data_IF_447711058447
#
_entry.id   IF_447711058447
#
_cell.length_a   1.000
_cell.length_b   1.000
_cell.length_c   1.000
_cell.angle_alpha   90.00
_cell.angle_beta   90.00
_cell.angle_gamma   90.00
#
_symmetry.space_group_name_H-M   'P 1'
#
loop_
_entity.id
_entity.type
_entity.pdbx_description
1 polymer ?
#
# COMPACT_ATOMS: atom_id res chain seq x y z
N UNK A 1 25.17 -34.79 -16.92
CA UNK A 1 24.50 -33.62 -16.93
C UNK A 1 24.59 -33.28 -15.82
N UNK A 2 25.08 -31.89 -15.81
CA UNK A 2 25.50 -31.13 -14.47
C UNK A 2 23.95 -30.75 -13.32
N UNK A 3 23.41 -31.65 -12.56
CA UNK A 3 22.51 -30.90 -11.99
C UNK A 3 22.58 -29.51 -11.78
N UNK A 4 21.29 -28.61 -11.41
CA UNK A 4 20.94 -27.61 -11.27
C UNK A 4 20.88 -27.25 -10.09
N UNK A 5 21.64 -26.47 -9.25
CA UNK A 5 21.87 -25.86 -7.83
C UNK A 5 20.47 -26.11 -7.16
N UNK A 6 20.48 -26.57 -6.06
CA UNK A 6 19.06 -26.33 -4.98
C UNK A 6 19.73 -25.60 -4.39
N UNK A 7 18.36 -24.55 -3.65
CA UNK A 7 18.18 -23.79 -3.05
C UNK A 7 17.43 -24.24 -1.66
N UNK A 8 17.17 -23.34 -0.87
CA UNK A 8 16.07 -22.88 0.69
C UNK A 8 15.70 -23.93 0.81
N UNK A 9 15.20 -24.29 2.30
CA UNK A 9 14.90 -25.10 2.53
C UNK A 9 13.83 -26.44 2.22
N UNK A 10 12.97 -26.07 0.62
CA UNK A 10 12.59 -26.64 -0.18
C UNK A 10 12.94 -27.42 -1.26
N UNK A 11 14.38 -27.36 -1.03
CA UNK A 11 15.74 -28.21 -2.10
C UNK A 11 15.02 -27.74 -3.57
N UNK A 12 14.51 -26.89 -3.87
CA UNK A 12 14.04 -26.67 -5.43
C UNK A 12 14.77 -25.76 -6.60
N UNK A 13 15.64 -25.53 -7.49
CA UNK A 13 16.06 -24.91 -8.17
C UNK A 13 15.47 -23.66 -8.38
N UNK A 14 16.40 -22.86 -8.91
CA UNK A 14 16.07 -21.56 -8.62
C UNK A 14 15.26 -20.77 -10.16
N UNK A 15 13.88 -20.03 -8.97
CA UNK A 15 12.80 -19.91 -9.57
C UNK A 15 12.50 -17.97 -9.59
N UNK A 16 12.60 -17.61 -11.14
CA UNK A 16 12.77 -15.90 -10.98
C UNK A 16 11.54 -15.59 -10.58
N UNK A 17 10.24 -15.84 -11.04
CA UNK A 17 9.05 -15.67 -10.61
C UNK A 17 8.61 -15.74 -9.41
N UNK A 18 9.76 -15.94 -8.20
CA UNK A 18 9.21 -16.42 -6.84
C UNK A 18 10.80 -15.55 -6.14
N UNK A 19 10.28 -14.54 -5.34
CA UNK A 19 10.98 -13.66 -4.93
C UNK A 19 11.81 -14.43 -3.39
N UNK A 20 12.93 -14.10 -3.30
CA UNK A 20 14.11 -14.70 -2.30
C UNK A 20 14.88 -13.62 -2.16
N UNK A 21 15.37 -14.35 -0.67
CA UNK A 21 16.65 -13.52 0.01
C UNK A 21 17.81 -14.27 0.66
N UNK A 22 18.85 -13.70 0.45
CA UNK A 22 20.24 -14.68 0.93
C UNK A 22 20.26 -14.38 2.87
N UNK A 23 20.87 -15.59 3.23
CA UNK A 23 20.88 -15.52 4.43
C UNK A 23 22.76 -15.02 4.83
N UNK A 24 22.56 -14.02 5.56
CA UNK A 24 23.77 -13.53 5.83
C UNK A 24 25.03 -14.73 6.50
N UNK A 25 24.55 -15.80 7.15
CA UNK A 25 25.47 -16.15 7.94
C UNK A 25 25.64 -17.69 7.21
N UNK A 26 24.71 -18.34 6.33
CA UNK A 26 25.22 -19.67 5.42
C UNK A 26 25.09 -19.14 4.30
N UNK A 27 25.19 -18.33 3.69
CA UNK A 27 25.02 -17.92 2.17
C UNK A 27 24.18 -18.92 0.97
N UNK A 28 23.13 -19.18 1.64
CA UNK A 28 22.09 -20.22 0.90
C UNK A 28 20.72 -18.76 0.86
N UNK A 29 20.49 -18.86 -0.22
CA UNK A 29 19.07 -18.67 -0.57
C UNK A 29 17.60 -19.04 -0.39
N UNK A 30 16.55 -18.44 -0.02
CA UNK A 30 15.11 -18.56 0.63
C UNK A 30 14.56 -17.90 -0.35
N UNK A 31 13.54 -18.83 -0.34
CA UNK A 31 11.87 -18.38 -0.83
C UNK A 31 11.25 -17.41 0.12
N UNK A 32 10.84 -16.50 0.19
CA UNK A 32 9.85 -15.26 0.84
C UNK A 32 8.70 -16.21 1.66
N UNK A 33 8.55 -16.95 0.83
CA UNK A 33 6.98 -17.67 1.19
C UNK A 33 7.41 -18.98 1.99
N UNK A 34 8.47 -19.60 1.76
CA UNK A 34 8.89 -20.93 2.67
C UNK A 34 9.80 -20.15 3.87
N UNK A 35 9.95 -19.15 3.90
CA UNK A 35 10.06 -18.44 5.45
C UNK A 35 9.52 -17.03 6.17
N UNK A 36 8.46 -17.24 5.01
CA UNK A 36 7.36 -16.39 5.78
C UNK A 36 7.94 -14.76 6.10
N UNK A 37 8.88 -14.22 4.98
CA UNK A 37 9.31 -13.03 4.45
C UNK A 37 8.47 -12.48 2.82
N UNK A 38 7.69 -11.74 3.06
CA UNK A 38 7.12 -10.92 2.16
C UNK A 38 8.56 -9.78 1.81
N UNK A 39 7.78 -9.34 0.73
CA UNK A 39 9.06 -8.99 -0.68
C UNK A 39 9.17 -7.52 -0.03
N UNK A 40 7.67 -6.88 0.67
CA UNK A 40 7.77 -5.81 1.08
C UNK A 40 9.01 -5.48 2.50
N UNK A 41 8.92 -6.70 3.23
CA UNK A 41 9.12 -7.06 4.68
C UNK A 41 10.81 -7.07 4.00
N UNK A 42 11.22 -7.16 3.19
CA UNK A 42 12.45 -7.78 2.45
C UNK A 42 13.46 -5.88 2.91
N UNK A 43 12.46 -5.21 2.57
CA UNK A 43 13.49 -3.44 2.68
C UNK A 43 13.53 -2.86 3.84
N UNK A 44 12.55 -3.85 4.86
CA UNK A 44 13.53 -3.36 6.08
C UNK A 44 14.53 -4.15 6.70
N UNK A 45 14.90 -5.46 6.17
CA UNK A 45 16.03 -6.06 7.08
C UNK A 45 17.11 -5.73 6.56
N UNK A 46 17.80 -5.21 7.46
CA UNK A 46 19.28 -5.24 7.78
C UNK A 46 20.07 -6.34 7.17
N UNK A 47 20.37 -6.91 8.11
CA UNK A 47 20.97 -8.71 7.80
C UNK A 47 20.03 -9.57 7.81
N UNK A 48 19.54 -10.40 6.94
CA UNK A 48 18.67 -11.80 7.24
C UNK A 48 19.84 -13.37 7.69
N UNK A 49 18.79 -13.24 8.53
CA UNK A 49 19.16 -14.67 9.12
C UNK A 49 18.14 -16.09 8.71
N UNK A 50 18.18 -17.02 8.39
CA UNK A 50 17.55 -17.97 7.64
C UNK A 50 16.99 -18.62 9.31
N UNK A 51 15.86 -19.30 9.37
CA UNK A 51 15.31 -20.05 10.62
C UNK A 51 16.37 -21.00 11.54
N UNK A 52 17.51 -21.47 10.39
CA UNK A 52 18.53 -22.54 11.22
C UNK A 52 19.02 -21.44 11.57
N UNK A 53 19.82 -20.55 11.24
CA UNK A 53 20.78 -19.61 11.96
C UNK A 53 20.16 -18.64 12.63
N UNK A 54 19.13 -18.43 12.62
CA UNK A 54 18.62 -17.78 13.70
C UNK A 54 18.65 -18.01 15.31
N UNK A 55 18.91 -19.85 15.42
CA UNK A 55 18.57 -20.39 16.65
C UNK A 55 20.60 -20.32 17.07
N UNK A 56 21.39 -19.94 16.49
CA UNK A 56 22.38 -19.84 16.86
C UNK A 56 23.45 -18.33 16.79
N UNK A 57 22.91 -17.65 16.18
CA UNK A 57 23.05 -16.17 15.59
C UNK A 57 22.59 -14.91 16.13
N UNK A 58 21.13 -15.60 16.50
CA UNK A 58 20.05 -14.30 16.98
C UNK A 58 19.55 -13.45 15.73
N UNK A 59 18.15 -13.66 15.98
CA UNK A 59 17.54 -13.19 14.59
C UNK A 59 17.99 -12.51 13.81
N UNK A 60 17.47 -12.01 12.73
CA UNK A 60 17.44 -10.83 11.71
C UNK A 60 17.48 -9.99 12.41
N UNK A 61 18.52 -8.54 11.56
CA UNK A 61 18.50 -7.70 12.07
C UNK A 61 17.66 -6.76 11.11
N UNK A 62 16.47 -5.40 11.57
CA UNK A 62 15.80 -4.42 11.53
C UNK A 62 16.72 -3.63 11.43
N UNK A 63 16.74 -2.41 9.53
CA UNK A 63 17.08 -1.39 9.81
C UNK A 63 16.93 -0.60 10.55
N UNK A 64 17.19 0.61 11.39
CA UNK A 64 17.20 1.74 12.06
C UNK A 64 16.77 2.45 11.73
N UNK A 65 15.10 3.17 11.99
CA UNK A 65 14.44 4.46 11.24
C UNK A 65 15.13 5.71 12.08
N UNK A 66 15.39 6.39 11.40
CA UNK A 66 16.90 7.07 11.78
C UNK A 66 15.70 8.59 11.40
N UNK A 67 14.79 8.86 10.47
CA UNK A 67 13.81 10.15 10.11
C UNK A 67 12.43 9.49 9.92
N UNK A 68 11.28 10.39 9.61
CA UNK A 68 10.11 10.11 9.75
C UNK A 68 9.19 10.97 8.51
N UNK A 69 10.50 11.81 7.91
CA UNK A 69 9.97 12.73 6.80
C UNK A 69 10.50 12.49 4.89
N UNK A 70 11.59 11.35 5.28
CA UNK A 70 11.61 10.66 3.95
C UNK A 70 10.99 8.77 3.68
N UNK A 71 11.32 8.59 2.46
CA UNK A 71 11.35 6.96 2.14
C UNK A 71 11.84 6.31 2.28
N UNK A 72 13.40 6.54 2.03
CA UNK A 72 14.75 5.70 3.07
C UNK A 72 14.61 6.70 4.50
N UNK A 73 13.87 5.58 5.20
CA UNK A 73 13.67 6.35 6.81
C UNK A 73 15.10 5.98 7.60
N UNK A 74 16.42 5.21 6.51
CA UNK A 74 17.45 5.09 7.54
C UNK A 74 18.59 6.57 7.43
N UNK A 75 17.83 7.58 6.24
CA UNK A 75 18.72 8.71 5.67
C UNK A 75 18.70 9.45 7.22
N UNK A 76 19.72 10.31 7.35
CA UNK A 76 19.94 11.22 8.64
C UNK A 76 18.83 12.09 8.61
N UNK A 77 18.53 12.71 10.02
CA UNK A 77 17.59 13.90 10.02
C UNK A 77 18.51 14.56 10.28
N UNK A 78 19.32 15.61 9.15
CA UNK A 78 19.94 16.60 9.20
C UNK A 78 18.99 18.11 9.06
N UNK A 79 17.82 17.85 8.61
CA UNK A 79 17.01 18.99 7.94
C UNK A 79 17.50 19.35 6.25
N UNK A 80 18.60 18.58 5.83
CA UNK A 80 18.87 18.91 4.24
C UNK A 80 17.48 18.75 3.12
N UNK A 81 16.90 17.48 3.87
CA UNK A 81 16.33 17.01 2.89
C UNK A 81 14.94 17.56 3.07
N UNK A 82 14.08 17.51 1.25
CA UNK A 82 12.46 17.76 1.89
C UNK A 82 11.87 16.85 2.36
N UNK A 83 10.78 17.19 3.01
CA UNK A 83 9.69 16.08 3.36
C UNK A 83 9.00 15.40 2.04
N UNK A 84 9.03 13.98 2.08
CA UNK A 84 8.12 13.27 0.96
C UNK A 84 6.78 12.89 1.18
N UNK A 85 5.99 12.75 -0.06
CA UNK A 85 4.47 12.24 0.13
C UNK A 85 4.55 11.12 0.78
N UNK A 86 3.34 11.38 1.57
CA UNK A 86 3.03 9.94 2.80
C UNK A 86 3.73 9.21 3.53
N UNK A 87 4.52 10.02 4.12
CA UNK A 87 5.58 9.95 5.11
C UNK A 87 4.82 10.16 6.55
N UNK A 88 4.73 10.05 7.22
CA UNK A 88 4.28 10.61 8.68
C UNK A 88 3.98 12.02 9.18
N UNK A 89 5.12 12.92 8.72
CA UNK A 89 5.73 13.72 8.76
C UNK A 89 4.72 14.69 7.84
N UNK A 90 4.80 14.37 6.26
CA UNK A 90 3.97 14.79 5.01
C UNK A 90 2.57 14.63 5.27
N UNK A 91 1.88 13.64 5.95
CA UNK A 91 0.52 13.35 6.14
C UNK A 91 0.33 14.13 7.91
N UNK A 92 0.82 14.34 8.14
CA UNK A 92 0.58 15.57 9.51
C UNK A 92 0.51 17.16 8.93
N UNK A 93 1.63 17.44 7.92
CA UNK A 93 1.20 18.63 7.27
C UNK A 93 0.16 18.84 6.66
N UNK A 94 -0.25 17.75 5.93
CA UNK A 94 -1.48 17.57 4.90
C UNK A 94 -2.85 17.64 6.04
N UNK A 95 -2.71 17.17 7.25
CA UNK A 95 -3.94 17.30 8.06
C UNK A 95 -4.00 18.86 8.31
N UNK A 96 -3.36 19.93 8.82
CA UNK A 96 -2.87 20.83 9.49
C UNK A 96 -2.97 22.09 8.22
N UNK A 97 -3.00 21.97 6.91
CA UNK A 97 -3.30 22.44 5.61
C UNK A 97 -4.80 22.88 5.76
N UNK A 98 -4.79 24.26 5.66
CA UNK A 98 -5.98 24.96 5.20
C UNK A 98 -6.63 24.63 3.84
N UNK A 99 -7.48 24.05 3.64
CA UNK A 99 -7.94 24.37 1.92
C UNK A 99 -9.39 24.66 1.79
N UNK A 100 -9.92 25.61 0.36
CA UNK A 100 -10.98 25.72 0.21
C UNK A 100 -12.14 24.81 0.36
N UNK A 101 -13.34 25.01 0.70
CA UNK A 101 -14.18 24.10 1.00
C UNK A 101 -14.71 23.41 -0.57
N UNK A 102 -14.72 21.93 -0.64
CA UNK A 102 -14.99 21.27 -1.71
C UNK A 102 -16.77 21.81 -2.14
N UNK A 103 -17.42 22.49 -1.02
CA UNK A 103 -18.33 22.56 -0.99
C UNK A 103 -18.94 24.21 -1.84
N UNK A 104 -17.74 25.08 -2.20
CA UNK A 104 -17.75 25.78 -3.24
C UNK A 104 -17.74 25.39 -4.39
N UNK A 105 -17.94 24.01 -4.99
CA UNK A 105 -17.60 23.56 -6.26
C UNK A 105 -18.38 22.22 -6.14
N UNK A 106 -18.85 22.00 -5.57
CA UNK A 106 -19.89 20.84 -5.81
C UNK A 106 -20.87 20.93 -5.78
N UNK A 107 -21.56 20.35 -6.79
CA UNK A 107 -22.92 20.04 -6.96
C UNK A 107 -23.65 18.40 -6.68
N UNK A 108 -24.49 19.69 -5.28
CA UNK A 108 -25.15 18.68 -4.72
C UNK A 108 -26.59 18.01 -4.83
N UNK A 109 -27.02 17.01 -5.27
CA UNK A 109 -28.07 16.00 -5.82
C UNK A 109 -28.73 14.79 -5.29
N UNK A 110 -29.77 14.53 -5.37
CA UNK A 110 -30.37 13.19 -5.03
C UNK A 110 -30.06 12.54 -6.36
N UNK A 111 -30.17 10.69 -5.90
CA UNK A 111 -29.58 10.05 -6.96
C UNK A 111 -30.57 9.93 -8.12
N UNK A 112 -31.70 10.01 -7.71
CA UNK A 112 -32.87 9.67 -9.06
C UNK A 112 -32.46 10.86 -9.98
N UNK A 113 -32.28 11.73 -9.54
CA UNK A 113 -31.77 13.38 -10.59
C UNK A 113 -30.62 13.01 -11.52
N UNK A 114 -29.53 12.14 -10.90
CA UNK A 114 -27.66 11.78 -11.75
C UNK A 114 -28.34 10.73 -12.61
N UNK A 115 -28.97 11.09 -13.83
CA UNK A 115 -29.08 11.06 -14.85
C UNK A 115 -28.65 11.01 -16.11
N UNK A 116 -28.34 10.26 -17.10
CA UNK A 116 -27.59 10.35 -18.48
C UNK A 116 -27.68 11.87 -18.76
N UNK A 117 -29.21 12.05 -19.00
CA UNK A 117 -30.14 12.56 -19.49
C UNK A 117 -29.70 14.37 -18.83
N UNK A 118 -29.62 14.65 -17.60
CA UNK A 118 -29.55 15.24 -16.56
C UNK A 118 -28.11 16.00 -16.79
N UNK A 119 -26.91 14.94 -17.45
CA UNK A 119 -25.89 15.21 -17.59
C UNK A 119 -25.64 15.48 -19.28
N UNK A 120 -25.59 15.04 -19.63
CA UNK A 120 -25.68 15.70 -21.16
C UNK A 120 -26.36 17.03 -21.56
N UNK A 121 -27.31 17.52 -20.76
CA UNK A 121 -27.77 18.77 -20.80
C UNK A 121 -27.24 19.80 -19.76
N UNK A 122 -27.05 19.47 -19.04
CA UNK A 122 -26.04 20.72 -17.62
C UNK A 122 -24.21 20.44 -17.96
N UNK A 123 -23.82 19.31 -18.13
CA UNK A 123 -22.63 18.80 -18.15
C UNK A 123 -22.02 18.28 -17.11
N UNK A 124 -20.88 17.81 -17.12
CA UNK A 124 -20.29 16.92 -16.06
C UNK A 124 -19.12 17.39 -16.36
N UNK A 125 -18.64 18.72 -15.40
CA UNK A 125 -17.51 19.64 -15.32
C UNK A 125 -16.85 19.84 -13.77
N UNK A 126 -18.25 19.23 -12.81
CA UNK A 126 -17.88 19.47 -11.89
C UNK A 126 -17.72 18.46 -10.61
N UNK A 127 -17.76 18.43 -9.61
CA UNK A 127 -17.62 16.58 -9.02
C UNK A 127 -19.48 16.98 -8.52
N UNK A 128 -20.04 16.07 -8.38
CA UNK A 128 -21.42 15.47 -7.85
C UNK A 128 -21.36 14.83 -6.40
N UNK A 129 -22.20 15.60 -5.09
CA UNK A 129 -22.53 14.82 -4.11
C UNK A 129 -23.40 14.87 -4.20
N UNK A 130 -23.70 13.27 -4.11
CA UNK A 130 -24.97 12.10 -4.09
C UNK A 130 -25.30 12.31 -2.43
N UNK A 131 -26.49 12.89 -2.13
CA UNK A 131 -27.14 12.97 -0.93
C UNK A 131 -27.77 11.64 -0.63
N UNK A 132 -27.98 10.79 -1.61
CA UNK A 132 -29.05 9.90 -1.15
C UNK A 132 -28.86 8.68 -2.21
N UNK A 133 -28.52 7.58 -2.17
CA UNK A 133 -28.18 6.76 -3.13
C UNK A 133 -29.82 6.03 -4.14
N UNK A 134 -30.71 6.33 -3.07
CA UNK A 134 -31.86 5.51 -3.66
C UNK A 134 -31.88 6.45 -5.24
N UNK A 135 -32.11 5.69 -6.33
CA UNK A 135 -32.06 5.88 -7.59
C UNK A 135 -30.83 6.00 -8.48
N UNK A 136 -30.08 5.80 -7.51
CA UNK A 136 -28.42 5.81 -8.32
C UNK A 136 -28.41 4.40 -9.36
N UNK A 137 -29.28 3.32 -8.87
CA UNK A 137 -29.21 2.12 -8.77
C UNK A 137 -27.63 1.40 -7.95
N UNK A 138 -27.00 2.01 -7.34
CA UNK A 138 -25.97 0.94 -7.00
C UNK A 138 -26.67 0.01 -5.83
N UNK A 139 -25.77 -0.89 -6.08
CA UNK A 139 -25.97 -2.25 -5.26
C UNK A 139 -24.50 -2.31 -5.06
N UNK A 140 -25.27 -1.68 -3.23
CA UNK A 140 -23.48 -2.25 -2.63
C UNK A 140 -23.79 -3.29 -1.25
N UNK A 141 -23.05 -3.95 -1.13
CA UNK A 141 -23.30 -4.70 -0.09
C UNK A 141 -23.51 -4.75 1.43
N UNK A 142 -23.91 -5.32 1.97
CA UNK A 142 -24.12 -4.38 3.63
C UNK A 142 -23.42 -4.01 4.31
N UNK A 143 -23.80 -3.11 5.48
CA UNK A 143 -21.91 -2.32 5.98
C UNK A 143 -21.64 -3.10 6.55
N UNK A 144 -21.77 -4.11 6.74
CA UNK A 144 -21.16 -5.52 7.82
C UNK A 144 -19.93 -6.27 6.24
N UNK A 145 -19.92 -5.60 5.54
CA UNK A 145 -19.53 -6.88 4.42
C UNK A 145 -17.66 -6.74 4.70
N UNK A 146 -17.47 -5.50 5.04
CA UNK A 146 -15.91 -5.60 5.55
C UNK A 146 -15.12 -6.86 6.18
N UNK A 147 -15.67 -7.13 7.12
CA UNK A 147 -15.09 -8.66 8.26
C UNK A 147 -15.30 -9.67 7.59
N UNK A 148 -16.32 -9.50 6.33
CA UNK A 148 -16.58 -11.12 5.61
C UNK A 148 -16.01 -11.03 4.50
N UNK A 149 -15.24 -9.58 3.50
CA UNK A 149 -14.95 -9.40 2.82
C UNK A 149 -13.31 -10.14 2.70
N UNK A 150 -12.72 -9.80 3.85
CA UNK A 150 -10.98 -10.62 4.78
C UNK A 150 -11.45 -11.98 4.40
N UNK A 151 -12.29 -12.34 4.96
CA UNK A 151 -12.38 -13.82 5.08
C UNK A 151 -12.02 -14.72 3.87
N UNK A 152 -12.91 -13.76 2.40
CA UNK A 152 -13.16 -14.42 1.38
C UNK A 152 -11.51 -14.30 0.52
N UNK A 153 -10.84 -12.90 0.38
CA UNK A 153 -9.97 -12.58 -0.21
C UNK A 153 -8.55 -12.89 -0.09
N UNK A 154 -8.69 -13.84 1.11
CA UNK A 154 -7.38 -14.59 1.54
C UNK A 154 -6.80 -15.59 1.05
N UNK A 155 -8.31 -16.12 0.03
CA UNK A 155 -7.86 -17.14 -1.09
C UNK A 155 -7.29 -17.12 -2.22
N UNK A 156 -7.13 -15.74 -2.83
CA UNK A 156 -6.68 -15.20 -4.03
C UNK A 156 -4.77 -14.92 -3.64
N UNK A 157 -3.72 -15.12 -4.48
CA UNK A 157 -2.62 -14.71 -4.67
C UNK A 157 -2.29 -13.07 -5.43
N UNK A 158 -1.54 -12.83 -4.29
CA UNK A 158 -1.07 -10.88 -4.97
C UNK A 158 -2.40 -10.01 -5.85
N UNK A 159 -2.73 -9.44 -3.94
CA UNK A 159 -2.95 -8.08 -4.26
C UNK A 159 -1.99 -7.09 -4.74
N UNK A 160 -1.63 -6.10 -5.27
CA UNK A 160 -0.71 -5.11 -5.41
C UNK A 160 -0.85 -4.00 -3.87
N UNK A 161 0.08 -4.89 -3.34
CA UNK A 161 0.05 -4.05 -1.87
C UNK A 161 1.12 -2.72 -2.01
N UNK A 162 0.48 -1.51 -2.21
CA UNK A 162 1.04 -0.63 -2.11
C UNK A 162 2.08 -0.03 -0.81
N UNK A 163 3.28 -0.69 -0.93
CA UNK A 163 4.26 -0.75 0.39
C UNK A 163 4.47 1.33 0.96
N UNK A 164 3.90 0.89 2.18
CA UNK A 164 3.75 2.38 2.75
C UNK A 164 4.68 2.18 4.13
N UNK A 165 5.24 3.71 4.22
CA UNK A 165 5.19 4.10 5.49
C UNK A 165 3.37 4.87 5.63
N UNK A 166 2.40 4.42 4.50
CA UNK A 166 1.03 4.88 3.58
C UNK A 166 0.11 3.46 4.41
N UNK A 167 -0.03 2.80 5.24
CA UNK A 167 -1.42 2.21 5.44
C UNK A 167 -2.08 2.02 6.79
N UNK A 168 -1.84 3.20 7.85
CA UNK A 168 -2.48 3.48 8.76
C UNK A 168 -3.66 4.45 8.71
N UNK A 169 -5.04 4.08 7.74
CA UNK A 169 -5.63 4.20 7.71
C UNK A 169 -7.21 3.66 7.32
N UNK A 170 -6.95 2.78 8.44
CA UNK A 170 -8.58 2.31 8.33
C UNK A 170 -9.26 3.03 9.81
N UNK A 171 -10.20 3.80 8.68
CA UNK A 171 -11.70 4.38 10.12
C UNK A 171 -11.15 5.27 10.91
N UNK A 172 -10.50 6.29 9.51
CA UNK A 172 -12.07 7.88 10.19
C UNK A 172 -11.68 8.78 9.33
N UNK A 173 -11.51 9.27 7.97
CA UNK A 173 -12.32 9.99 7.22
C UNK A 173 -13.24 9.95 6.17
N UNK A 174 -14.68 10.01 6.95
CA UNK A 174 -15.57 10.49 5.80
C UNK A 174 -15.30 11.32 4.75
N UNK A 175 -15.17 11.02 3.47
CA UNK A 175 -14.84 12.12 2.40
C UNK A 175 -13.56 11.14 1.87
N UNK A 176 -13.73 10.41 0.65
CA UNK A 176 -13.15 10.04 -0.24
C UNK A 176 -12.70 10.64 -1.64
N UNK A 177 -11.25 11.24 -1.50
CA UNK A 177 -11.09 12.02 -3.04
C UNK A 177 -10.03 11.10 -3.35
N UNK A 178 -9.77 10.56 -4.73
CA UNK A 178 -8.73 9.61 -5.79
C UNK A 178 -7.85 10.61 -5.65
N UNK A 179 -6.70 10.24 -6.13
CA UNK A 179 -5.84 10.38 -6.40
C UNK A 179 -5.38 10.42 -7.94
N UNK A 180 -5.19 11.16 -9.10
CA UNK A 180 -5.39 10.80 -10.63
C UNK A 180 -3.15 11.17 -10.27
N UNK A 181 -2.73 10.13 -10.79
CA UNK A 181 -1.13 10.37 -11.11
C UNK A 181 -0.72 10.96 -12.10
N UNK A 182 -0.55 12.28 -11.95
CA UNK A 182 0.52 13.16 -13.51
C UNK A 182 1.54 12.79 -13.27
N UNK A 183 1.51 11.74 -14.65
CA UNK A 183 2.73 11.26 -15.23
C UNK A 183 3.38 12.74 -15.60
N UNK A 184 5.11 13.22 -15.84
CA UNK A 184 5.51 14.11 -16.27
C UNK A 184 7.07 12.95 -17.13
N UNK A 185 6.94 13.00 -18.38
CA UNK A 185 7.70 12.89 -19.21
C UNK A 185 8.12 14.40 -19.56
N UNK A 186 9.91 14.35 -19.39
CA UNK A 186 10.29 15.11 -20.09
C UNK A 186 11.96 14.93 -19.19
#
# INVERSE_FOLDING_TARGET
MAAAPLYCVCRQPYDVSRFMIECDICKDWFHGSCVQVEEHHAVDIDVYHCPNCDVVHGPSLMKKRNNWHRHDYTEPDDGSKPVQAGTSVFIKELQNRTFPSAEEILIRMKGELVTTRYLERQGFNYPIAVTEMEGLGLKLPPLLFLSKMWSSMWTQPKMLQCDPPLATLSLSVRGRMQMTAAETSL
#
